data_IF_442064636190
#
_entry.id   IF_442064636190
#
_cell.length_a   1.000
_cell.length_b   1.000
_cell.length_c   1.000
_cell.angle_alpha   90.00
_cell.angle_beta   90.00
_cell.angle_gamma   90.00
#
_symmetry.space_group_name_H-M   'P 1'
#
loop_
_entity.id
_entity.type
_entity.pdbx_description
1 polymer ?
#
# COMPACT_ATOMS: atom_id res chain seq x y z
N UNK A 1 7.62 3.37 -15.05
CA UNK A 1 7.09 3.29 -13.92
C UNK A 1 7.90 2.18 -12.54
N UNK A 2 8.79 2.93 -11.68
CA UNK A 2 9.23 1.56 -11.00
C UNK A 2 8.29 1.02 -10.02
N UNK A 3 8.28 -0.08 -10.34
CA UNK A 3 7.33 -0.85 -9.22
C UNK A 3 7.86 -1.23 -8.02
N UNK A 4 7.57 -0.73 -6.85
CA UNK A 4 8.39 -1.04 -5.74
C UNK A 4 8.27 -1.93 -5.39
N UNK A 5 9.07 -3.43 -4.72
CA UNK A 5 8.93 -4.53 -4.24
C UNK A 5 8.02 -4.30 -3.06
N UNK A 6 7.19 -5.34 -2.74
CA UNK A 6 6.10 -5.22 -1.73
C UNK A 6 5.64 -6.64 -1.35
N UNK A 7 6.02 -7.06 -0.60
CA UNK A 7 5.96 -8.42 0.25
C UNK A 7 3.98 -9.00 -0.33
N UNK A 8 3.69 -10.06 -0.72
CA UNK A 8 2.05 -10.43 -1.15
C UNK A 8 1.56 -9.83 0.62
N UNK A 9 1.99 -10.17 1.90
CA UNK A 9 1.12 -9.41 2.80
C UNK A 9 1.52 -8.34 2.95
N UNK A 10 2.19 -7.34 3.06
CA UNK A 10 2.14 -6.09 2.98
C UNK A 10 1.42 -5.16 1.69
N UNK A 11 1.24 -5.80 0.86
CA UNK A 11 0.28 -5.57 -0.31
C UNK A 11 -1.38 -5.56 0.04
N UNK A 12 -1.97 -6.87 1.01
CA UNK A 12 -2.65 -7.60 0.97
C UNK A 12 -3.21 -6.17 2.80
N UNK A 13 -2.24 -6.17 3.58
CA UNK A 13 -2.60 -4.83 5.06
C UNK A 13 -2.80 -4.02 4.13
N UNK A 14 -1.94 -2.93 2.74
CA UNK A 14 -2.71 -1.86 2.29
C UNK A 14 -3.95 -2.15 2.00
N UNK A 15 -4.25 -3.09 1.62
CA UNK A 15 -5.66 -3.16 0.43
C UNK A 15 -6.44 -2.92 1.95
N UNK A 16 -6.57 -3.77 2.33
CA UNK A 16 -7.10 -3.55 3.84
C UNK A 16 -7.20 -2.60 4.74
N UNK A 17 -6.07 -1.65 4.66
CA UNK A 17 -6.18 -0.30 5.28
C UNK A 17 -6.98 0.88 4.39
N UNK A 18 -7.07 0.59 2.84
CA UNK A 18 -8.12 1.54 2.28
C UNK A 18 -8.97 1.42 2.17
N UNK A 19 -9.81 -0.38 2.33
CA UNK A 19 -11.35 -1.21 2.73
C UNK A 19 -11.38 0.16 3.63
N UNK A 20 -10.47 -0.31 5.15
CA UNK A 20 -11.47 0.46 6.47
C UNK A 20 -11.56 1.98 6.29
N UNK A 21 -10.45 2.79 5.22
CA UNK A 21 -10.84 4.13 5.44
C UNK A 21 -11.67 4.35 4.29
N UNK A 22 -11.93 3.53 3.43
CA UNK A 22 -13.16 4.19 2.06
C UNK A 22 -14.74 3.47 3.28
N UNK A 23 -15.04 2.42 4.23
CA UNK A 23 -15.90 1.63 4.19
C UNK A 23 -16.43 1.08 3.33
N UNK A 24 -15.16 0.65 1.77
CA UNK A 24 -15.56 -0.64 1.03
C UNK A 24 -15.00 -1.81 1.24
N UNK A 25 -15.66 -2.74 0.66
CA UNK A 25 -15.33 -4.19 0.67
C UNK A 25 -13.91 -4.53 -0.09
N UNK A 26 -12.94 -5.20 0.67
CA UNK A 26 -12.01 -5.45 -0.19
C UNK A 26 -11.66 -6.10 -1.36
N UNK A 27 -12.69 -6.65 -2.18
CA UNK A 27 -12.97 -7.08 -3.94
C UNK A 27 -13.16 -5.88 -4.16
N UNK A 28 -13.99 -4.95 -3.69
CA UNK A 28 -14.41 -3.91 -4.44
C UNK A 28 -13.12 -2.88 -4.75
N UNK A 29 -12.28 -2.96 -3.54
CA UNK A 29 -11.15 -1.80 -4.05
C UNK A 29 -10.07 -2.73 -4.76
N UNK A 30 -10.39 -4.01 -4.62
CA UNK A 30 -9.34 -4.79 -5.78
C UNK A 30 -9.62 -4.07 -7.16
N UNK A 31 -10.71 -4.53 -7.33
CA UNK A 31 -11.33 -4.08 -8.91
C UNK A 31 -11.08 -2.86 -8.86
N UNK A 32 -10.83 -1.69 -8.28
CA UNK A 32 -10.89 -0.60 -8.45
C UNK A 32 -9.48 -0.17 -8.69
N UNK A 33 -8.62 -0.62 -8.24
CA UNK A 33 -6.78 -0.83 -8.20
C UNK A 33 -7.20 -1.38 -9.70
N UNK A 34 -7.12 -2.17 -10.29
CA UNK A 34 -7.00 -3.18 -11.28
C UNK A 34 -7.61 -2.35 -12.37
N UNK A 35 -8.85 -1.77 -12.11
CA UNK A 35 -9.28 -0.90 -13.58
C UNK A 35 -8.10 0.21 -13.38
N UNK A 36 -7.88 0.86 -12.86
CA UNK A 36 -6.94 1.88 -12.43
C UNK A 36 -5.70 1.87 -13.64
N UNK A 37 -5.28 0.45 -12.86
CA UNK A 37 -3.77 0.02 -13.84
C UNK A 37 -4.57 0.22 -15.43
N UNK A 38 -6.02 -0.27 -15.74
CA UNK A 38 -6.50 -0.26 -17.20
C UNK A 38 -6.90 1.31 -17.77
N UNK A 39 -6.32 1.85 -16.54
CA UNK A 39 -6.44 4.00 -16.93
C UNK A 39 -7.91 4.02 -16.53
N UNK A 40 -8.92 3.14 -16.00
CA UNK A 40 -9.65 4.01 -15.64
C UNK A 40 -9.73 4.94 -14.16
N UNK A 41 -10.48 6.15 -13.80
CA UNK A 41 -10.04 7.06 -12.76
C UNK A 41 -10.58 5.92 -11.42
N UNK A 42 -9.52 6.27 -10.19
CA UNK A 42 -9.98 5.81 -9.47
C UNK A 42 -11.45 6.74 -8.42
N UNK A 43 -11.72 6.44 -7.68
CA UNK A 43 -13.02 7.31 -6.99
C UNK A 43 -12.39 8.43 -6.04
N UNK A 44 -12.34 9.47 -6.09
CA UNK A 44 -11.51 10.39 -5.49
C UNK A 44 -11.17 10.28 -3.72
N UNK A 45 -12.08 9.83 -3.49
CA UNK A 45 -12.43 9.08 -1.87
C UNK A 45 -10.68 7.81 -2.12
N UNK A 46 -10.89 6.90 -2.89
CA UNK A 46 -10.26 5.81 -2.70
C UNK A 46 -8.94 6.10 -3.04
N UNK A 47 -8.77 7.43 -4.20
CA UNK A 47 -7.53 7.61 -4.55
C UNK A 47 -6.56 8.53 -3.12
N UNK A 48 -7.49 9.57 -2.60
CA UNK A 48 -7.00 9.67 -1.25
C UNK A 48 -6.60 8.53 -0.19
N UNK A 49 -7.41 7.97 0.19
CA UNK A 49 -7.02 6.67 1.28
C UNK A 49 -5.87 5.94 0.90
N UNK A 50 -5.81 5.08 -0.57
CA UNK A 50 -4.51 4.76 -1.13
C UNK A 50 -3.16 5.36 -1.36
N UNK A 51 -3.00 6.63 -1.57
CA UNK A 51 -2.07 7.86 -1.64
C UNK A 51 -1.50 7.85 0.11
N UNK A 52 -2.89 7.88 0.78
CA UNK A 52 -2.29 7.94 2.69
C UNK A 52 -1.70 6.19 2.65
N UNK A 53 -2.27 5.52 2.70
CA UNK A 53 -1.92 3.59 3.04
C UNK A 53 -0.67 4.25 2.08
N UNK A 54 -0.08 3.97 1.13
CA UNK A 54 1.21 4.25 0.24
C UNK A 54 2.21 5.29 1.51
N UNK A 55 1.87 6.11 1.45
CA UNK A 55 2.98 7.60 2.22
C UNK A 55 2.82 6.62 3.53
N UNK A 56 2.15 6.03 4.42
CA UNK A 56 2.52 5.55 6.13
C UNK A 56 3.36 4.16 5.81
N UNK A 57 3.14 3.65 4.68
CA UNK A 57 3.62 2.28 4.00
C UNK A 57 5.10 2.74 3.80
N UNK A 58 5.87 3.31 3.19
CA UNK A 58 7.25 3.67 2.65
C UNK A 58 7.69 4.14 4.17
N UNK A 59 7.13 5.06 4.91
CA UNK A 59 7.42 5.34 5.92
C UNK A 59 7.80 4.66 6.78
N UNK A 60 7.12 3.15 7.13
CA UNK A 60 7.34 2.38 7.78
C UNK A 60 8.68 1.08 7.60
N UNK A 61 7.90 1.44 5.90
CA UNK A 61 9.76 0.16 4.77
C UNK A 61 10.92 1.27 5.72
N UNK A 62 11.04 2.42 5.37
CA UNK A 62 11.89 3.18 5.31
C UNK A 62 12.67 3.32 6.79
N UNK A 63 11.53 3.09 8.04
CA UNK A 63 12.32 3.10 9.05
C UNK A 63 12.97 1.31 9.69
N UNK A 64 12.07 0.45 8.79
CA UNK A 64 13.20 -1.21 9.28
C UNK A 64 14.42 -1.30 8.34
N UNK A 65 14.76 -0.63 7.29
CA UNK A 65 16.29 -0.11 6.63
C UNK A 65 17.50 -0.16 7.24
N UNK A 66 16.75 1.25 8.60
CA UNK A 66 17.64 1.47 9.68
C UNK A 66 18.36 0.84 10.23
N UNK A 67 17.11 -0.34 10.79
CA UNK A 67 17.84 -1.38 11.89
C UNK A 67 18.34 -2.62 11.64
N UNK A 68 18.96 -2.86 10.66
CA UNK A 68 19.66 -4.36 10.03
C UNK A 68 21.15 -3.85 10.13
N UNK A 69 21.28 -2.50 10.24
CA UNK A 69 22.49 -2.61 10.01
C UNK A 69 23.20 -2.94 11.26
N UNK A 70 22.85 -3.40 12.84
CA UNK A 70 23.42 -3.58 13.66
C UNK A 70 23.07 -4.72 14.67
N UNK A 71 23.70 -5.63 13.91
CA UNK A 71 23.55 -7.17 14.32
C UNK A 71 25.21 -8.08 13.48
N UNK A 72 26.07 -7.43 13.97
CA UNK A 72 26.68 -8.46 13.35
C UNK A 72 28.29 -8.37 14.02
N UNK A 73 28.32 -8.11 15.49
CA UNK A 73 29.45 -8.34 16.25
C UNK A 73 28.68 -8.90 17.31
N UNK A 74 28.74 -9.89 17.55
CA UNK A 74 29.81 -10.52 19.24
C UNK A 74 29.78 -12.57 18.31
#
# INVERSE_FOLDING_TARGET
>A
MVLTPCSRGAARNLLVDVSRQCNTKLPEVAAAVVAAWEGKPLPEGMQRALRRALRRFYVADRGCDSSSADESSR
#
